data_IF_946413389155
#
_entry.id   IF_946413389155
#
_cell.length_a   1.000
_cell.length_b   1.000
_cell.length_c   1.000
_cell.angle_alpha   90.00
_cell.angle_beta   90.00
_cell.angle_gamma   90.00
#
_symmetry.space_group_name_H-M   'P 1'
#
loop_
_entity.id
_entity.type
_entity.pdbx_description
1 polymer ?
#
# COMPACT_ATOMS: atom_id res chain seq x y z
N UNK A 1 -8.77 10.17 57.38
CA UNK A 1 -8.17 9.21 57.71
C UNK A 1 -7.94 8.48 56.16
N UNK A 2 -6.82 9.14 55.19
CA UNK A 2 -7.12 8.37 54.16
C UNK A 2 -6.66 6.68 54.33
N UNK A 3 -7.78 5.63 53.64
CA UNK A 3 -7.22 4.18 53.88
C UNK A 3 -6.55 4.02 52.66
N UNK A 4 -4.97 4.01 53.19
CA UNK A 4 -4.21 2.96 52.03
C UNK A 4 -4.92 1.93 51.59
N UNK A 5 -5.02 2.01 51.09
CA UNK A 5 -5.71 0.46 49.92
C UNK A 5 -4.57 -0.28 49.31
N UNK A 6 -4.18 -1.02 49.69
CA UNK A 6 -2.21 -1.84 49.71
C UNK A 6 -2.88 -2.59 48.12
N UNK A 7 -2.22 -1.91 47.41
CA UNK A 7 -2.22 -2.95 46.02
C UNK A 7 -1.79 -4.21 46.14
N UNK A 8 -2.81 -4.78 45.68
CA UNK A 8 -2.09 -6.40 45.20
C UNK A 8 -1.52 -6.12 44.14
N UNK A 9 -0.19 -7.27 43.82
CA UNK A 9 1.58 -6.51 42.97
C UNK A 9 0.84 -7.97 42.35
N UNK A 10 0.39 -8.86 42.45
CA UNK A 10 -0.17 -9.97 41.35
C UNK A 10 -1.21 -9.30 40.59
N UNK A 11 -2.56 -8.43 41.07
CA UNK A 11 -3.19 -7.55 40.24
C UNK A 11 -2.60 -6.56 39.05
N UNK A 12 -1.79 -5.62 39.78
CA UNK A 12 -1.20 -4.86 39.38
C UNK A 12 -0.21 -5.60 37.74
N UNK A 13 0.67 -6.67 38.36
CA UNK A 13 1.03 -7.47 37.14
C UNK A 13 0.40 -8.12 36.16
N UNK A 14 -0.54 -8.61 36.32
CA UNK A 14 -2.11 -9.05 35.27
C UNK A 14 -2.24 -7.90 35.07
N UNK A 15 -2.68 -6.72 35.55
CA UNK A 15 -2.82 -5.69 34.52
C UNK A 15 -2.23 -5.65 33.61
N UNK A 16 -0.92 -5.24 33.85
CA UNK A 16 0.45 -4.70 33.24
C UNK A 16 0.34 -5.44 32.21
N UNK A 17 0.35 -6.85 32.26
CA UNK A 17 0.48 -8.25 31.45
C UNK A 17 -0.58 -8.04 30.39
N UNK A 18 -1.86 -7.89 30.66
CA UNK A 18 -3.22 -7.46 29.97
C UNK A 18 -3.34 -6.39 28.93
N UNK A 19 -2.46 -5.16 29.56
CA UNK A 19 -2.21 -3.89 28.63
C UNK A 19 -1.39 -3.99 27.87
N UNK A 20 0.11 -4.93 27.55
CA UNK A 20 1.38 -5.60 26.86
C UNK A 20 0.26 -6.36 26.11
N UNK A 21 -0.42 -7.53 26.15
CA UNK A 21 -0.74 -8.04 25.00
C UNK A 21 -2.01 -7.28 24.50
N UNK A 22 -2.85 -6.54 24.52
CA UNK A 22 -3.42 -5.84 24.11
C UNK A 22 -2.98 -5.22 23.30
N UNK A 23 -1.95 -4.40 23.49
CA UNK A 23 -1.06 -3.56 22.70
C UNK A 23 -0.41 -4.31 21.36
N UNK A 24 0.27 -5.48 21.82
CA UNK A 24 0.79 -6.45 21.11
C UNK A 24 -0.16 -6.62 20.03
N UNK A 25 -1.31 -7.01 20.01
CA UNK A 25 -2.83 -7.52 18.97
C UNK A 25 -2.67 -6.34 18.41
N UNK A 26 -2.97 -4.98 18.93
CA UNK A 26 -3.01 -4.00 18.41
C UNK A 26 -2.46 -3.43 17.41
N UNK A 27 -1.27 -3.64 17.52
CA UNK A 27 0.35 -3.09 17.09
C UNK A 27 -0.01 -3.87 15.57
N UNK A 28 0.15 -5.64 16.11
CA UNK A 28 0.46 -6.40 14.86
C UNK A 28 -1.05 -6.88 14.54
N UNK A 29 -1.96 -6.61 14.10
CA UNK A 29 -3.29 -6.35 13.69
C UNK A 29 -3.07 -5.21 12.26
N UNK A 30 -2.69 -4.12 12.88
CA UNK A 30 -2.44 -2.82 12.34
C UNK A 30 -1.29 -3.04 11.37
N UNK A 31 -0.12 -3.68 11.62
CA UNK A 31 0.67 -3.95 10.64
C UNK A 31 0.44 -4.92 9.73
N UNK A 32 -0.59 -5.87 10.11
CA UNK A 32 -1.35 -7.02 8.93
C UNK A 32 -2.09 -6.02 8.05
N UNK A 33 -3.18 -5.23 8.78
CA UNK A 33 -4.11 -3.80 7.70
C UNK A 33 -3.13 -3.05 6.92
N UNK A 34 -1.74 -2.63 7.40
CA UNK A 34 -0.79 -2.07 6.66
C UNK A 34 -0.47 -2.92 5.02
N UNK A 35 -0.13 -4.23 5.65
CA UNK A 35 0.80 -5.06 4.74
C UNK A 35 -0.53 -5.31 3.45
N UNK A 36 -1.82 -5.47 3.96
CA UNK A 36 -2.69 -6.39 3.22
C UNK A 36 -3.00 -4.96 2.47
N UNK A 37 -3.26 -4.00 2.55
CA UNK A 37 -3.39 -2.13 2.28
C UNK A 37 -2.36 -2.05 0.59
N UNK A 38 -0.87 -2.54 1.09
CA UNK A 38 0.50 -3.16 0.47
C UNK A 38 0.04 -3.39 -0.60
N UNK A 39 -0.30 -4.65 -0.84
CA UNK A 39 -0.06 -5.88 -1.63
C UNK A 39 -0.01 -5.61 -3.61
N UNK A 40 -0.55 -4.40 -3.96
CA UNK A 40 -1.01 -3.84 -5.01
C UNK A 40 0.55 -3.03 -4.99
N UNK A 41 1.01 -2.53 -4.18
CA UNK A 41 2.21 -1.06 -4.24
C UNK A 41 3.45 -1.65 -5.22
N UNK A 42 3.94 -2.45 -5.01
CA UNK A 42 5.18 -3.46 -6.02
C UNK A 42 4.39 -3.59 -7.50
N UNK A 43 3.39 -3.94 -7.56
CA UNK A 43 2.72 -4.13 -9.15
C UNK A 43 2.73 -2.47 -9.48
N UNK A 44 2.26 -1.89 -8.84
CA UNK A 44 1.74 -0.48 -8.79
C UNK A 44 2.93 0.09 -9.85
N UNK A 45 4.14 0.00 -8.81
CA UNK A 45 5.48 0.73 -9.04
C UNK A 45 6.15 0.19 -9.92
N UNK A 46 6.11 -1.05 -10.40
CA UNK A 46 6.71 -1.47 -12.11
C UNK A 46 5.96 -1.14 -12.98
N UNK A 47 4.09 -1.20 -12.83
CA UNK A 47 3.67 -0.75 -14.08
C UNK A 47 3.93 0.72 -14.31
N UNK A 48 3.69 1.80 -13.51
CA UNK A 48 4.16 2.93 -13.24
C UNK A 48 5.66 3.18 -14.05
N UNK A 49 6.52 2.49 -13.77
CA UNK A 49 8.09 2.22 -14.01
C UNK A 49 7.92 2.32 -15.76
N UNK A 50 7.38 1.20 -16.19
CA UNK A 50 6.79 0.52 -17.69
C UNK A 50 6.31 1.43 -18.70
N UNK A 51 5.28 2.36 -17.65
CA UNK A 51 4.97 3.32 -18.81
C UNK A 51 5.62 4.38 -19.04
N UNK A 52 6.68 4.96 -18.51
CA UNK A 52 7.79 5.58 -19.14
C UNK A 52 8.50 5.45 -20.02
N UNK A 53 8.59 3.90 -19.92
CA UNK A 53 9.54 3.46 -20.87
C UNK A 53 8.66 3.35 -22.44
N UNK A 54 7.40 2.91 -21.30
CA UNK A 54 6.27 3.20 -23.22
C UNK A 54 6.30 4.06 -23.89
N UNK A 55 6.00 5.24 -22.78
CA UNK A 55 6.27 6.60 -23.27
C UNK A 55 7.12 7.22 -24.23
N UNK A 56 8.51 6.71 -23.83
CA UNK A 56 9.06 6.74 -24.96
C UNK A 56 9.26 6.31 -26.62
N UNK A 57 8.70 5.14 -25.95
CA UNK A 57 8.54 3.93 -27.15
C UNK A 57 7.94 4.80 -27.98
N UNK A 58 6.34 4.78 -27.45
CA UNK A 58 5.70 6.02 -28.49
C UNK A 58 6.53 7.20 -29.40
N UNK A 59 7.16 8.01 -28.38
CA UNK A 59 7.74 8.75 -28.83
C UNK A 59 8.93 8.56 -30.30
N UNK A 60 9.50 7.06 -30.34
CA UNK A 60 10.74 6.54 -31.03
C UNK A 60 9.83 6.09 -32.04
N UNK A 61 8.00 6.10 -31.95
CA UNK A 61 7.38 5.50 -33.33
C UNK A 61 6.96 6.51 -33.86
N UNK A 62 6.42 7.24 -32.95
CA UNK A 62 6.25 8.29 -33.65
C UNK A 62 7.71 8.94 -35.26
N UNK A 63 8.64 9.30 -34.54
CA UNK A 63 9.99 9.42 -35.33
C UNK A 63 9.99 8.70 -36.39
N UNK A 64 9.98 7.16 -36.12
CA UNK A 64 10.50 6.19 -37.24
C UNK A 64 9.30 5.89 -37.84
N UNK A 65 8.35 6.22 -37.78
CA UNK A 65 7.15 6.10 -38.73
C UNK A 65 6.74 4.58 -38.53
N UNK A 66 6.78 4.16 -37.05
CA UNK A 66 6.53 2.39 -36.99
C UNK A 66 4.99 1.86 -37.25
N UNK A 67 4.95 0.63 -38.18
CA UNK A 67 3.71 0.50 -38.06
C UNK A 67 3.25 -0.33 -36.78
N UNK A 68 3.86 -0.28 -35.70
CA UNK A 68 3.33 -0.91 -34.18
C UNK A 68 3.15 0.04 -33.76
N UNK A 69 2.47 1.79 -34.20
CA UNK A 69 2.28 2.52 -32.99
C UNK A 69 0.94 2.39 -32.45
N UNK A 70 0.11 1.48 -33.24
CA UNK A 70 -1.06 1.83 -32.96
C UNK A 70 -1.47 0.80 -31.70
N UNK A 71 -0.54 -0.59 -31.84
CA UNK A 71 -0.76 -1.26 -30.87
C UNK A 71 0.11 -1.14 -29.89
N UNK A 72 1.10 -0.03 -29.17
CA UNK A 72 2.03 0.53 -28.62
C UNK A 72 0.87 0.61 -27.60
N UNK A 73 0.26 2.13 -28.82
CA UNK A 73 -0.85 2.83 -28.15
C UNK A 73 -1.80 1.92 -26.89
N UNK A 74 -2.42 0.74 -27.69
CA UNK A 74 -3.31 -0.40 -27.06
C UNK A 74 -2.72 -0.53 -25.49
N UNK A 75 -1.09 -1.06 -25.71
CA UNK A 75 -0.57 -1.67 -24.46
C UNK A 75 -0.16 -0.46 -23.21
N UNK A 76 0.29 0.72 -24.03
CA UNK A 76 0.39 2.04 -22.93
C UNK A 76 -0.88 2.11 -22.33
N UNK A 77 -2.31 2.27 -23.03
CA UNK A 77 -3.70 2.38 -22.71
C UNK A 77 -4.30 0.78 -21.46
N UNK A 78 -3.59 -0.21 -21.79
CA UNK A 78 -3.40 -1.06 -21.10
C UNK A 78 -2.57 -1.22 -19.30
N UNK A 79 -1.96 -0.70 -19.71
CA UNK A 79 -0.64 -0.33 -18.22
C UNK A 79 -1.74 0.70 -17.89
N UNK A 80 -1.92 1.89 -18.37
CA UNK A 80 -2.59 2.77 -17.25
C UNK A 80 -4.13 1.96 -16.71
N UNK A 81 -5.05 1.62 -17.34
CA UNK A 81 -6.10 1.15 -16.88
C UNK A 81 -5.50 -0.58 -16.42
N UNK A 82 -4.64 -1.10 -15.83
CA UNK A 82 -4.23 -1.65 -14.98
C UNK A 82 -5.18 -2.41 -14.05
N UNK A 83 -5.14 -3.19 -13.24
CA UNK A 83 -5.52 -3.24 -11.95
C UNK A 83 -5.53 -2.41 -10.57
N UNK A 84 -3.56 -2.65 -10.78
CA UNK A 84 -2.86 -2.13 -10.05
C UNK A 84 -2.88 -0.59 -9.90
N UNK A 85 -2.95 -0.02 -11.24
CA UNK A 85 -3.36 1.85 -11.33
C UNK A 85 -5.05 1.94 -10.97
N UNK A 86 -5.45 1.65 -11.17
CA UNK A 86 -7.13 2.02 -10.76
C UNK A 86 -7.15 1.67 -9.18
N UNK A 87 -6.59 0.78 -8.38
CA UNK A 87 -6.36 0.48 -7.04
C UNK A 87 -5.72 2.10 -6.46
N UNK A 88 -5.05 2.85 -7.34
CA UNK A 88 -4.75 4.14 -6.62
C UNK A 88 -5.70 5.05 -6.40
N UNK A 89 -7.58 4.97 -7.04
CA UNK A 89 -8.11 5.86 -7.15
C UNK A 89 -9.34 5.56 -5.91
N UNK A 90 -8.63 5.01 -5.11
CA UNK A 90 -9.29 4.09 -4.30
C UNK A 90 -9.04 5.25 -2.57
N UNK A 91 -10.36 5.46 -1.82
CA UNK A 91 -10.35 7.03 -0.80
C UNK A 91 -9.32 5.98 0.76
N UNK A 92 -8.35 4.92 0.71
CA UNK A 92 -7.28 5.00 1.44
C UNK A 92 -5.90 5.44 0.99
N UNK A 93 -5.92 5.59 -0.34
CA UNK A 93 -5.09 6.27 -0.63
C UNK A 93 -4.59 7.81 -0.28
N UNK A 94 -3.23 8.09 0.09
CA UNK A 94 -3.65 9.60 0.23
C UNK A 94 -3.34 10.58 -1.21
N UNK A 95 -4.04 11.30 -1.13
CA UNK A 95 -4.06 12.83 -2.06
C UNK A 95 -2.37 13.19 -1.85
N UNK A 96 -1.93 13.71 -3.18
CA UNK A 96 -0.43 14.78 -3.33
C UNK A 96 -0.35 15.73 -2.46
#
# INVERSE_FOLDING_TARGET
MFKNVKKSVTRTIASAMMLILLLSVATTGFAIFTLASSLNDAEAVNVAGSMRMQSYRLAHDIQSESVDYSSHIDLFEQSIYSHSMLALQHWSVPED
#
